data_IF_130564559222
#
_entry.id   IF_130564559222
#
_cell.length_a   1.000
_cell.length_b   1.000
_cell.length_c   1.000
_cell.angle_alpha   90.00
_cell.angle_beta   90.00
_cell.angle_gamma   90.00
#
_symmetry.space_group_name_H-M   'P 1'
#
loop_
_entity.id
_entity.type
_entity.pdbx_description
1 polymer ?
#
# COMPACT_ATOMS: atom_id res chain seq x y z
N UNK A 1 19.06 3.54 7.55
CA UNK A 1 17.49 4.24 7.22
C UNK A 1 16.61 3.79 8.43
N UNK A 2 15.29 4.27 9.38
CA UNK A 2 14.40 3.91 9.93
C UNK A 2 13.45 4.11 9.34
N UNK A 3 12.79 2.98 8.89
CA UNK A 3 11.31 3.34 8.10
C UNK A 3 10.32 3.31 8.94
N UNK A 4 9.62 3.89 9.26
CA UNK A 4 7.75 3.53 9.69
C UNK A 4 6.63 3.31 8.44
N UNK A 5 6.12 2.04 8.68
CA UNK A 5 5.22 2.06 8.43
C UNK A 5 3.62 2.38 9.33
N UNK A 6 2.41 2.73 8.77
CA UNK A 6 1.56 3.34 9.40
C UNK A 6 0.28 2.11 9.14
N UNK A 7 -0.75 2.20 10.10
CA UNK A 7 -2.32 1.67 10.25
C UNK A 7 -2.93 2.79 10.31
N UNK A 8 -4.36 3.43 10.14
CA UNK A 8 -5.33 3.51 11.39
C UNK A 8 -6.73 3.29 10.26
N UNK A 9 -7.74 3.59 10.92
CA UNK A 9 -9.32 3.68 10.44
C UNK A 9 -9.22 4.61 9.82
N UNK A 10 -10.03 4.83 8.31
CA UNK A 10 -10.08 6.40 7.51
C UNK A 10 -11.48 6.31 7.81
N UNK A 11 -11.74 7.72 7.86
CA UNK A 11 -12.99 8.49 7.39
C UNK A 11 -13.15 8.22 6.01
N UNK A 12 -14.37 7.54 5.27
CA UNK A 12 -14.93 7.54 4.26
C UNK A 12 -15.12 9.46 3.68
N UNK A 13 -13.97 9.90 3.07
CA UNK A 13 -14.12 11.39 1.72
C UNK A 13 -13.56 11.92 2.94
N UNK A 14 -13.59 11.95 4.41
CA UNK A 14 -12.98 12.73 5.16
C UNK A 14 -11.55 12.77 5.08
N UNK A 15 -11.19 13.97 4.18
CA UNK A 15 -9.56 14.43 4.35
C UNK A 15 -9.27 15.31 5.06
N UNK A 16 -10.21 15.90 5.80
CA UNK A 16 -9.64 16.50 7.31
C UNK A 16 -9.03 15.67 8.17
N UNK A 17 -10.14 15.15 8.48
CA UNK A 17 -10.08 14.03 9.60
C UNK A 17 -8.48 13.43 9.39
N UNK A 18 -8.39 12.60 8.47
CA UNK A 18 -7.96 11.12 7.42
C UNK A 18 -6.16 12.42 7.63
N UNK A 19 -6.24 13.51 7.18
CA UNK A 19 -5.12 14.43 7.59
C UNK A 19 -4.50 14.80 8.66
N UNK A 20 -4.98 14.88 9.65
CA UNK A 20 -4.87 14.93 10.63
C UNK A 20 -4.65 14.12 11.42
N UNK A 21 -4.50 12.67 11.38
CA UNK A 21 -3.94 11.14 12.08
C UNK A 21 -3.07 10.88 11.00
N UNK A 22 -2.56 11.64 9.94
CA UNK A 22 -1.56 11.00 9.08
C UNK A 22 -0.28 12.26 10.03
N UNK A 23 -0.68 13.36 10.18
CA UNK A 23 0.12 14.31 11.05
C UNK A 23 0.49 13.81 11.99
N UNK A 24 -1.01 13.46 13.12
CA UNK A 24 -0.60 12.86 14.22
C UNK A 24 0.28 11.57 14.66
N UNK A 25 0.30 10.44 13.56
CA UNK A 25 1.13 9.30 13.80
C UNK A 25 2.82 9.94 12.47
N UNK A 26 2.49 11.07 12.10
CA UNK A 26 4.05 11.25 11.47
C UNK A 26 4.54 11.80 12.40
N UNK A 27 4.40 12.81 13.44
CA UNK A 27 4.90 13.26 14.42
C UNK A 27 5.46 11.92 15.73
N UNK A 28 4.57 10.91 15.91
CA UNK A 28 5.04 10.03 16.64
C UNK A 28 5.77 9.17 16.03
N UNK A 29 5.83 8.77 14.63
CA UNK A 29 7.11 7.96 13.99
C UNK A 29 8.29 8.79 14.18
N UNK A 30 8.45 10.74 13.99
CA UNK A 30 9.45 11.44 14.18
C UNK A 30 10.04 10.99 15.77
N UNK A 31 9.13 11.46 16.65
CA UNK A 31 9.63 11.52 18.06
C UNK A 31 10.12 10.20 17.90
N UNK A 32 10.06 8.93 17.57
CA UNK A 32 10.71 7.73 17.80
C UNK A 32 11.90 7.51 16.78
N UNK A 33 12.33 8.49 15.95
CA UNK A 33 13.82 8.20 15.19
C UNK A 33 13.23 8.04 13.68
N UNK A 34 12.49 7.74 13.33
CA UNK A 34 11.72 7.21 11.97
C UNK A 34 12.54 8.28 10.73
N UNK A 35 12.99 7.98 9.83
CA UNK A 35 13.45 9.06 8.41
C UNK A 35 12.36 9.07 7.53
N UNK A 36 11.84 8.37 7.61
CA UNK A 36 10.42 8.66 6.41
C UNK A 36 9.42 7.55 7.29
N UNK A 37 8.25 8.36 7.20
CA UNK A 37 6.46 7.12 7.34
C UNK A 37 6.04 6.95 5.92
N UNK A 38 5.57 5.52 5.70
CA UNK A 38 4.51 5.14 4.90
C UNK A 38 3.09 4.94 5.34
N UNK A 39 2.21 5.68 4.29
CA UNK A 39 0.43 5.11 5.23
C UNK A 39 0.10 4.29 4.07
N UNK A 40 -1.40 3.86 4.23
CA UNK A 40 -2.02 3.01 2.93
C UNK A 40 -2.39 3.49 2.15
N UNK A 41 -2.71 2.39 1.05
CA UNK A 41 -3.58 3.55 -0.52
C UNK A 41 -4.93 4.21 0.12
N UNK A 42 -4.64 5.15 -0.77
CA UNK A 42 -6.09 5.91 -0.22
C UNK A 42 -6.35 6.66 1.30
N UNK A 43 -5.00 6.77 2.07
CA UNK A 43 -5.15 7.04 3.12
C UNK A 43 -5.71 8.56 3.43
N UNK A 44 -5.98 9.80 2.43
CA UNK A 44 -6.33 10.74 2.61
C UNK A 44 -7.65 10.80 2.19
N UNK A 45 -8.55 10.07 1.13
CA UNK A 45 -9.88 10.01 0.93
C UNK A 45 -10.56 8.12 1.24
N UNK A 46 -9.83 7.79 2.33
CA UNK A 46 -10.56 6.41 2.23
C UNK A 46 -10.67 5.42 0.86
N UNK A 47 -11.27 4.37 0.74
CA UNK A 47 -10.97 3.45 -0.21
C UNK A 47 -12.28 2.84 -0.93
N UNK A 48 -12.92 2.10 0.18
CA UNK A 48 -13.52 1.02 -0.14
C UNK A 48 -15.26 1.95 -0.36
N UNK A 49 -15.56 2.84 0.06
CA UNK A 49 -16.57 3.69 -0.40
C UNK A 49 -16.19 4.35 -1.92
N UNK A 50 -15.33 4.34 -2.27
CA UNK A 50 -15.35 5.14 -3.90
C UNK A 50 -15.64 4.36 -4.94
N UNK A 51 -16.12 2.47 -4.27
CA UNK A 51 -17.07 1.84 -5.40
C UNK A 51 -18.18 2.52 -6.00
N UNK A 52 -19.19 2.92 -5.34
CA UNK A 52 -20.44 3.38 -5.23
C UNK A 52 -20.41 4.77 -5.72
N UNK A 53 -19.23 5.64 -5.83
CA UNK A 53 -19.20 6.63 -6.50
C UNK A 53 -19.57 7.20 -7.97
N UNK A 54 -20.65 8.01 -8.49
CA UNK A 54 -20.31 8.18 -9.80
C UNK A 54 -19.29 9.19 -10.37
N UNK A 55 -19.04 9.32 -11.26
CA UNK A 55 -18.15 10.01 -11.95
C UNK A 55 -17.79 11.64 -11.33
N UNK A 56 -19.22 12.25 -11.27
CA UNK A 56 -19.18 13.41 -10.77
C UNK A 56 -18.61 13.86 -8.89
N UNK A 57 -18.81 12.48 -8.46
CA UNK A 57 -18.66 12.50 -6.99
C UNK A 57 -16.86 11.87 -6.42
N UNK A 58 -16.63 11.39 -7.74
CA UNK A 58 -15.40 11.10 -7.25
C UNK A 58 -14.36 12.55 -7.91
N UNK A 59 -14.93 13.19 -9.47
CA UNK A 59 -14.31 14.11 -9.65
C UNK A 59 -14.26 15.14 -8.25
N UNK A 60 -14.84 15.64 -7.93
CA UNK A 60 -15.33 16.20 -6.49
C UNK A 60 -14.28 15.63 -5.34
N UNK A 61 -14.09 14.62 -5.15
CA UNK A 61 -13.37 14.04 -4.09
C UNK A 61 -11.70 14.22 -5.03
N UNK A 62 -11.41 14.12 -6.44
CA UNK A 62 -10.36 13.89 -6.30
C UNK A 62 -9.68 15.55 -6.57
N UNK A 63 -8.40 15.17 -6.25
CA UNK A 63 -7.30 16.25 -6.16
C UNK A 63 -6.25 16.48 -7.52
N UNK A 64 -6.07 17.53 -7.99
CA UNK A 64 -4.69 17.98 -8.58
C UNK A 64 -3.26 17.43 -7.54
N UNK A 65 -2.29 16.72 -8.28
CA UNK A 65 -1.14 16.71 -7.91
C UNK A 65 0.01 17.54 -8.59
N UNK A 66 0.75 18.61 -8.25
CA UNK A 66 0.84 18.56 -6.60
C UNK A 66 -0.25 19.81 -5.91
N UNK A 67 -0.97 20.42 -6.64
CA UNK A 67 -1.38 21.53 -6.47
C UNK A 67 -2.44 21.59 -5.61
N UNK A 68 -3.30 20.07 -5.20
CA UNK A 68 -4.47 19.46 -4.33
C UNK A 68 -4.32 20.20 -2.92
N UNK A 69 -5.12 20.32 -1.75
CA UNK A 69 -5.01 20.91 -0.94
C UNK A 69 -4.36 19.19 -0.02
N UNK A 70 -4.80 18.60 -0.18
CA UNK A 70 -4.30 17.79 0.90
C UNK A 70 -2.68 17.18 0.46
N UNK A 71 -2.24 17.37 -1.10
CA UNK A 71 -0.87 17.38 -1.55
C UNK A 71 0.19 18.69 -0.65
N UNK A 72 -0.47 19.53 -0.64
CA UNK A 72 0.20 20.98 0.04
C UNK A 72 0.10 20.65 1.24
N UNK A 73 -0.70 20.30 2.35
CA UNK A 73 -0.97 19.89 3.70
C UNK A 73 -0.11 18.68 3.52
N UNK A 74 0.45 18.01 3.01
CA UNK A 74 1.68 16.96 3.37
C UNK A 74 2.96 17.21 3.28
N UNK A 75 2.86 18.07 2.19
CA UNK A 75 3.90 19.11 2.00
C UNK A 75 4.18 20.38 3.24
N UNK A 76 3.85 20.93 3.91
CA UNK A 76 3.60 21.71 5.23
C UNK A 76 4.08 20.20 6.02
N UNK A 77 3.11 19.73 6.42
CA UNK A 77 3.38 18.41 7.25
C UNK A 77 5.08 17.90 7.54
N UNK A 78 5.12 17.61 6.09
CA UNK A 78 6.62 16.90 5.72
C UNK A 78 7.94 18.22 6.23
N UNK A 79 7.62 19.54 5.53
CA UNK A 79 8.69 20.65 6.06
C UNK A 79 8.63 20.65 7.70
N UNK A 80 7.53 20.66 8.42
CA UNK A 80 7.59 20.91 9.72
C UNK A 80 8.28 20.14 10.39
N UNK A 81 8.04 18.75 10.05
CA UNK A 81 8.49 17.52 10.68
C UNK A 81 10.35 17.39 10.25
N UNK A 82 10.80 17.65 9.01
CA UNK A 82 11.53 17.33 8.06
C UNK A 82 12.12 16.21 7.92
N UNK A 83 10.68 15.54 7.50
CA UNK A 83 10.50 14.01 7.08
C UNK A 83 9.84 13.65 5.88
N UNK A 84 9.78 12.73 5.12
CA UNK A 84 9.81 12.57 4.10
C UNK A 84 8.00 11.54 4.41
N UNK A 85 6.94 11.78 3.32
CA UNK A 85 5.61 11.25 4.01
C UNK A 85 5.18 10.69 2.35
N UNK A 86 4.67 9.20 2.98
CA UNK A 86 4.30 8.85 1.29
C UNK A 86 2.89 8.19 1.89
N UNK A 87 1.82 8.72 1.05
CA UNK A 87 0.52 8.74 1.46
C UNK A 87 -0.26 8.41 0.17
N UNK A 88 -1.87 8.02 0.05
CA UNK A 88 -2.33 7.68 -1.42
C UNK A 88 -3.74 8.95 -1.53
N UNK A 89 -3.69 8.90 -2.66
CA UNK A 89 -5.75 9.92 -2.73
C UNK A 89 -5.87 9.58 -3.95
N UNK A 90 -7.17 10.09 -4.30
CA UNK A 90 -7.55 10.68 -5.88
C UNK A 90 -7.11 11.49 -6.15
N UNK A 91 -6.40 11.01 -7.43
CA UNK A 91 -6.13 12.33 -8.46
C UNK A 91 -6.94 12.78 -9.45
N UNK A 92 -6.96 14.08 -10.22
CA UNK A 92 -7.83 13.90 -11.01
C UNK A 92 -6.34 14.98 -11.61
N UNK A 93 -6.48 14.81 -13.25
CA UNK A 93 -5.34 15.02 -14.39
C UNK A 93 -6.12 14.83 -15.60
N UNK A 94 -6.34 16.29 -16.28
CA UNK A 94 -6.66 15.78 -17.84
C UNK A 94 -7.93 15.11 -18.11
N UNK A 95 -8.93 16.08 -16.91
CA UNK A 95 -10.12 15.03 -17.41
C UNK A 95 -10.25 13.59 -17.34
N UNK A 96 -8.93 13.40 -16.69
CA UNK A 96 -9.04 11.34 -15.98
C UNK A 96 -9.37 11.20 -14.38
N UNK A 97 -9.31 10.17 -13.75
CA UNK A 97 -9.13 10.15 -11.99
C UNK A 97 -8.10 8.48 -12.02
N UNK A 98 -7.32 9.08 -11.45
CA UNK A 98 -6.65 8.22 -10.42
C UNK A 98 -6.62 7.63 -9.19
N UNK A 99 -6.14 6.77 -9.08
CA UNK A 99 -5.75 5.82 -7.91
C UNK A 99 -4.44 5.78 -7.47
N UNK A 100 -3.57 7.12 -6.81
CA UNK A 100 -2.19 7.74 -7.24
C UNK A 100 -1.60 7.23 -5.74
N UNK A 101 -0.56 7.65 -5.30
CA UNK A 101 0.21 7.26 -4.10
C UNK A 101 1.35 8.16 -4.46
N UNK A 102 1.61 9.11 -3.46
CA UNK A 102 3.02 9.93 -3.93
C UNK A 102 3.73 10.21 -2.61
N UNK A 103 5.23 10.52 -3.23
CA UNK A 103 6.04 10.66 -1.91
C UNK A 103 6.43 12.02 -2.18
N UNK A 104 5.68 12.77 -0.57
CA UNK A 104 6.46 13.96 -0.30
C UNK A 104 7.54 14.36 0.71
N UNK A 105 8.53 15.23 -0.05
CA UNK A 105 9.26 15.91 1.13
C UNK A 105 9.11 17.64 1.68
N UNK A 106 10.04 18.19 2.33
CA UNK A 106 10.06 19.47 2.29
C UNK A 106 10.07 20.53 1.09
N UNK A 107 10.76 19.90 0.01
CA UNK A 107 11.01 20.77 -1.36
C UNK A 107 9.93 20.49 -1.95
N UNK A 108 8.61 19.49 -1.85
CA UNK A 108 7.29 19.10 -2.75
C UNK A 108 7.23 17.65 -2.53
N UNK A 109 6.53 17.57 -3.87
CA UNK A 109 6.14 15.96 -4.61
C UNK A 109 7.58 15.55 -5.05
N UNK A 110 8.37 14.25 -4.60
CA UNK A 110 9.52 13.40 -5.47
C UNK A 110 9.11 12.45 -6.21
N UNK A 111 8.11 11.57 -5.76
CA UNK A 111 7.73 10.60 -6.51
C UNK A 111 5.90 10.78 -6.43
N UNK A 112 5.44 10.29 -7.97
CA UNK A 112 3.62 9.80 -7.74
C UNK A 112 3.82 8.67 -8.79
N UNK A 113 2.84 7.82 -8.91
CA UNK A 113 2.94 6.62 -8.89
C UNK A 113 1.14 6.67 -8.84
N UNK A 114 0.75 6.49 -9.94
CA UNK A 114 -0.78 5.78 -10.73
C UNK A 114 -0.98 4.45 -10.78
N UNK A 115 -1.99 3.79 -9.67
CA UNK A 115 -2.06 2.06 -9.36
C UNK A 115 -2.39 1.60 -11.32
N UNK A 116 -1.34 0.67 -11.32
CA UNK A 116 -1.70 0.28 -12.66
C UNK A 116 -2.91 -0.64 -12.98
N UNK A 117 -3.20 -1.19 -11.52
CA UNK A 117 -4.61 -1.93 -11.76
C UNK A 117 -6.07 -1.46 -11.16
N UNK A 118 -6.26 -0.28 -11.14
CA UNK A 118 -7.80 -0.07 -10.62
C UNK A 118 -8.67 0.05 -10.65
N UNK A 119 -9.42 -0.92 -10.07
CA UNK A 119 -10.78 -1.92 -10.69
C UNK A 119 -11.94 -1.42 -9.10
N UNK A 120 -11.37 -0.68 -8.66
CA UNK A 120 -12.67 -0.52 -7.06
C UNK A 120 -13.57 0.48 -7.86
N UNK A 121 -13.55 1.48 -8.95
CA UNK A 121 -14.52 1.77 -9.57
C UNK A 121 -14.17 2.18 -11.04
N UNK A 122 -15.34 1.82 -11.90
CA UNK A 122 -15.16 1.89 -13.37
C UNK A 122 -14.54 3.02 -13.97
N UNK A 123 -14.71 4.55 -13.53
CA UNK A 123 -14.20 5.45 -13.68
C UNK A 123 -12.75 5.86 -13.61
N UNK A 124 -11.77 4.97 -12.61
CA UNK A 124 -10.71 5.20 -12.40
C UNK A 124 -10.00 4.45 -14.09
N UNK A 125 -8.76 5.83 -13.82
CA UNK A 125 -7.62 4.93 -15.12
C UNK A 125 -6.81 4.52 -14.49
N UNK A 126 -6.61 3.56 -15.65
CA UNK A 126 -5.03 2.75 -15.12
C UNK A 126 -3.59 4.06 -15.32
N UNK A 127 -2.56 3.82 -14.19
CA UNK A 127 -1.69 4.11 -14.66
C UNK A 127 -0.93 2.89 -15.64
N UNK A 128 0.56 3.91 -16.42
CA UNK A 128 0.82 3.38 -17.55
C UNK A 128 2.73 2.96 -17.30
N UNK A 129 2.58 3.38 -16.09
CA UNK A 129 4.28 3.49 -16.00
C UNK A 129 4.93 2.88 -14.65
N UNK A 130 5.94 2.44 -14.31
CA UNK A 130 6.75 2.01 -13.18
C UNK A 130 7.52 3.28 -12.35
N UNK A 131 7.51 3.38 -11.41
CA UNK A 131 8.05 4.81 -10.38
C UNK A 131 9.34 4.27 -9.47
N UNK A 132 10.46 4.65 -10.24
CA UNK A 132 11.82 4.23 -9.11
C UNK A 132 12.23 5.35 -9.04
N UNK A 133 11.98 6.27 -7.57
CA UNK A 133 13.17 7.52 -7.50
C UNK A 133 13.88 7.33 -6.09
N UNK A 134 14.85 7.95 -6.18
CA UNK A 134 15.96 8.46 -4.55
C UNK A 134 15.38 8.70 -3.96
N UNK A 135 15.48 8.36 -2.50
CA UNK A 135 15.03 8.60 -1.62
C UNK A 135 15.97 8.45 0.16
N UNK A 136 16.83 9.19 0.41
CA UNK A 136 17.51 9.64 1.60
C UNK A 136 18.47 7.90 1.39
N UNK A 137 19.19 8.39 0.43
CA UNK A 137 20.19 7.56 -0.46
C UNK A 137 19.79 5.90 -0.64
N UNK A 138 18.76 5.84 -0.77
CA UNK A 138 17.81 4.78 -1.16
C UNK A 138 17.55 4.90 -2.86
N UNK A 139 17.22 3.20 -3.21
CA UNK A 139 16.36 4.03 -4.89
C UNK A 139 15.04 2.91 -4.26
N UNK A 140 13.84 3.24 -4.24
CA UNK A 140 12.64 3.21 -3.86
C UNK A 140 11.78 3.18 -5.03
N UNK A 141 10.80 1.96 -4.95
CA UNK A 141 9.67 2.14 -5.93
C UNK A 141 8.24 1.99 -4.84
N UNK A 142 7.27 2.74 -6.03
CA UNK A 142 6.00 2.18 -5.33
C UNK A 142 5.20 1.04 -6.50
N UNK A 143 4.39 0.39 -5.66
CA UNK A 143 3.32 -0.73 -5.96
C UNK A 143 2.01 -0.46 -5.27
N UNK A 144 0.69 0.08 -5.83
CA UNK A 144 -0.21 -0.17 -5.19
C UNK A 144 -1.41 -1.38 -4.72
N UNK A 145 -1.34 -2.09 -4.01
CA UNK A 145 -2.26 -3.32 -3.77
C UNK A 145 -2.38 -4.23 -4.35
N UNK A 146 -3.11 -4.70 -5.39
CA UNK A 146 -2.97 -5.40 -6.46
C UNK A 146 -1.75 -5.74 -7.58
N UNK A 147 -1.52 -4.39 -7.84
CA UNK A 147 0.14 -4.42 -8.18
C UNK A 147 0.76 -5.54 -7.76
N UNK A 148 0.80 -5.21 -6.17
CA UNK A 148 1.89 -6.22 -5.94
C UNK A 148 1.33 -7.90 -6.06
N UNK A 149 0.40 -7.99 -6.47
CA UNK A 149 0.00 -9.63 -6.52
C UNK A 149 0.43 -9.92 -8.21
N UNK A 150 0.61 -9.01 -9.28
CA UNK A 150 1.10 -9.30 -10.17
C UNK A 150 2.50 -9.16 -10.21
N UNK A 151 3.14 -10.92 -10.34
CA UNK A 151 4.79 -10.74 -9.80
C UNK A 151 5.76 -10.27 -10.51
N UNK A 152 5.22 -9.97 -11.79
CA UNK A 152 5.95 -9.11 -12.87
C UNK A 152 5.84 -7.60 -13.08
N UNK A 153 5.27 -6.91 -11.93
CA UNK A 153 5.39 -5.80 -11.73
C UNK A 153 6.49 -5.33 -10.84
N UNK A 154 6.60 -6.48 -10.01
CA UNK A 154 7.91 -6.38 -8.95
C UNK A 154 8.82 -6.95 -9.07
N UNK A 155 9.24 -7.50 -9.89
CA UNK A 155 10.15 -8.18 -10.67
C UNK A 155 10.69 -6.85 -11.50
N UNK A 156 9.56 -6.17 -12.38
CA UNK A 156 10.04 -5.01 -13.09
C UNK A 156 10.50 -4.02 -12.13
N UNK A 157 9.75 -3.48 -11.08
CA UNK A 157 10.44 -2.84 -10.47
C UNK A 157 11.73 -2.82 -9.78
N UNK A 158 11.74 -4.25 -9.25
CA UNK A 158 13.18 -4.28 -8.79
C UNK A 158 14.21 -4.27 -9.89
N UNK A 159 14.39 -4.59 -11.18
CA UNK A 159 14.59 -4.71 -12.01
C UNK A 159 15.33 -3.43 -12.75
N UNK A 160 14.79 -2.10 -12.48
CA UNK A 160 14.42 -0.47 -12.16
C UNK A 160 15.23 -0.47 -11.51
N UNK A 161 16.15 -1.04 -10.54
CA UNK A 161 17.30 -0.84 -9.17
C UNK A 161 16.40 -0.35 -8.11
N UNK A 162 15.07 -0.48 -7.79
CA UNK A 162 14.77 -0.60 -6.29
C UNK A 162 14.71 -1.35 -5.05
N UNK A 163 15.38 -0.65 -4.07
CA UNK A 163 16.10 -1.56 -3.01
C UNK A 163 14.92 -1.62 -2.02
N UNK A 164 14.01 -0.84 -1.95
CA UNK A 164 12.83 -1.15 -0.90
C UNK A 164 11.41 -0.46 -1.86
N UNK A 165 10.68 -1.43 -1.73
CA UNK A 165 9.33 -0.87 -2.49
C UNK A 165 8.08 -0.86 -1.21
N UNK A 166 8.07 0.27 -1.42
CA UNK A 166 6.25 0.68 -0.62
C UNK A 166 5.84 0.22 -1.11
N UNK A 167 4.65 -0.33 -0.50
CA UNK A 167 3.67 -1.30 -1.10
C UNK A 167 2.08 -1.11 -0.06
N UNK A 168 1.45 0.32 -0.17
CA UNK A 168 0.12 0.86 0.31
C UNK A 168 -1.18 -0.28 -0.37
N UNK A 169 -1.37 -0.74 0.62
CA UNK A 169 -2.84 -1.83 0.41
C UNK A 169 -3.78 -1.18 1.08
N UNK A 170 -5.36 -1.70 0.74
CA UNK A 170 -6.59 -1.66 1.57
C UNK A 170 -7.22 -3.19 0.65
N UNK A 171 -6.60 -4.02 1.97
CA UNK A 171 -6.77 -5.55 2.12
C UNK A 171 -6.99 -6.03 3.03
N UNK A 172 -7.28 -7.83 2.56
CA UNK A 172 -7.62 -8.58 3.81
C UNK A 172 -9.10 -8.44 4.00
N UNK A 173 -10.27 -9.57 4.96
CA UNK A 173 -11.26 -9.49 5.66
C UNK A 173 -11.75 -9.13 4.17
N UNK A 174 -12.07 -9.32 2.96
CA UNK A 174 -12.66 -9.22 1.75
C UNK A 174 -13.27 -10.80 1.19
N UNK A 175 -14.38 -10.30 0.44
CA UNK A 175 -15.09 -11.89 -0.26
C UNK A 175 -13.87 -12.46 -0.74
N UNK A 176 -13.94 -13.68 -1.15
CA UNK A 176 -13.66 -14.28 -2.43
C UNK A 176 -13.63 -15.70 -2.44
N UNK A 177 -13.86 -16.19 -3.78
CA UNK A 177 -13.83 -17.34 -4.26
C UNK A 177 -12.72 -18.79 -3.76
N UNK A 178 -11.50 -18.07 -2.93
CA UNK A 178 -10.26 -18.89 -3.00
C UNK A 178 -11.28 -19.28 -0.97
N UNK A 179 -10.57 -21.01 -0.99
CA UNK A 179 -11.69 -20.86 0.78
C UNK A 179 -10.32 -20.42 1.49
N UNK A 180 -11.42 -20.41 2.68
CA UNK A 180 -10.71 -19.79 3.66
C UNK A 180 -10.58 -18.27 3.61
N UNK A 181 -11.33 -17.31 2.81
CA UNK A 181 -11.30 -15.82 2.60
C UNK A 181 -12.89 -15.68 2.55
N UNK A 182 -12.91 -14.43 3.57
CA UNK A 182 -13.86 -14.29 3.95
C UNK A 182 -13.82 -12.86 4.53
N UNK A 183 -15.32 -12.10 4.92
CA UNK A 183 -15.55 -10.99 5.80
C UNK A 183 -15.51 -11.56 7.27
N UNK A 184 -14.71 -10.57 7.91
CA UNK A 184 -14.57 -10.64 9.50
C UNK A 184 -15.97 -10.07 9.87
N UNK A 185 -16.85 -10.05 10.92
CA UNK A 185 -18.26 -9.69 11.28
C UNK A 185 -17.80 -8.55 12.24
N UNK A 186 -18.88 -7.30 12.06
CA UNK A 186 -18.41 -6.26 13.12
C UNK A 186 -18.47 -6.62 14.43
N UNK A 187 -18.88 -7.03 14.60
CA UNK A 187 -19.48 -8.07 16.47
C UNK A 187 -17.60 -8.00 17.08
N UNK A 188 -16.69 -8.61 16.39
CA UNK A 188 -15.41 -8.95 16.76
C UNK A 188 -15.02 -7.02 17.36
N UNK A 189 -14.90 -6.44 16.14
CA UNK A 189 -14.64 -5.46 15.85
C UNK A 189 -15.02 -4.47 17.32
N UNK A 190 -16.55 -3.88 17.32
CA UNK A 190 -16.92 -3.53 18.46
C UNK A 190 -16.29 -4.17 19.98
N UNK A 191 -16.45 -5.33 19.74
CA UNK A 191 -15.70 -5.93 20.70
C UNK A 191 -14.05 -6.55 21.14
N UNK A 192 -13.57 -5.31 20.59
CA UNK A 192 -11.89 -5.43 20.35
C UNK A 192 -11.06 -5.57 21.78
N UNK A 193 -11.85 -4.71 22.43
CA UNK A 193 -11.23 -4.42 23.74
C UNK A 193 -11.15 -5.09 25.19
N UNK A 194 -12.96 -5.63 24.72
CA UNK A 194 -13.14 -6.68 25.88
C UNK A 194 -12.71 -8.25 25.53
N UNK A 195 -12.60 -9.11 23.97
CA UNK A 195 -12.15 -10.12 24.09
C UNK A 195 -11.06 -9.66 22.29
N UNK A 196 -10.29 -9.01 22.74
CA UNK A 196 -8.75 -9.09 21.70
C UNK A 196 -8.61 -10.23 20.94
N UNK A 197 -8.58 -11.56 21.67
CA UNK A 197 -7.77 -13.08 21.09
C UNK A 197 -8.49 -12.81 19.89
N UNK A 198 -10.44 -13.24 20.13
CA UNK A 198 -11.13 -14.01 19.41
C UNK A 198 -10.96 -12.90 17.68
N UNK A 199 -11.10 -11.48 18.12
CA UNK A 199 -10.41 -10.41 16.93
C UNK A 199 -8.99 -10.68 16.15
N UNK A 200 -8.20 -10.94 17.53
CA UNK A 200 -7.09 -11.53 16.86
C UNK A 200 -7.01 -12.18 15.95
N UNK A 201 -7.37 -14.05 16.40
CA UNK A 201 -7.75 -15.01 15.95
C UNK A 201 -8.39 -14.80 13.84
N UNK A 202 -9.20 -13.79 13.91
CA UNK A 202 -9.69 -13.87 13.01
C UNK A 202 -9.01 -13.04 12.16
N UNK A 203 -8.16 -11.84 12.42
CA UNK A 203 -7.16 -10.75 11.80
C UNK A 203 -5.92 -11.84 11.48
N UNK A 204 -5.68 -12.47 12.33
CA UNK A 204 -4.39 -13.28 12.17
C UNK A 204 -4.69 -15.15 11.18
N UNK A 205 -6.04 -15.41 11.14
CA UNK A 205 -6.67 -16.27 9.95
C UNK A 205 -5.96 -16.23 8.80
N UNK A 206 -6.65 -17.13 7.68
CA UNK A 206 -7.12 -16.83 6.68
C UNK A 206 -7.75 -16.19 6.05
N UNK A 207 -8.59 -14.91 6.25
CA UNK A 207 -9.33 -13.66 5.80
C UNK A 207 -8.28 -12.68 6.43
N UNK A 208 -7.32 -12.40 6.79
CA UNK A 208 -6.12 -11.23 6.53
C UNK A 208 -4.62 -12.05 6.31
N UNK A 209 -4.08 -11.78 8.12
CA UNK A 209 -2.49 -12.20 7.87
C UNK A 209 -2.09 -13.30 7.18
N UNK A 210 -2.70 -14.72 7.42
CA UNK A 210 -2.29 -16.15 7.15
C UNK A 210 -2.25 -15.83 5.53
N UNK A 211 -3.10 -15.31 5.17
CA UNK A 211 -3.15 -15.21 3.26
C UNK A 211 -2.30 -14.19 2.94
N UNK A 212 -1.61 -12.80 3.63
CA UNK A 212 -0.47 -11.74 3.18
C UNK A 212 0.52 -12.69 2.74
N UNK A 213 0.78 -13.33 4.15
CA UNK A 213 1.85 -14.54 4.21
C UNK A 213 2.21 -15.24 3.46
N UNK A 214 0.80 -15.85 2.77
CA UNK A 214 1.47 -16.74 1.24
C UNK A 214 2.22 -16.20 0.22
N UNK A 215 2.04 -14.73 0.43
CA UNK A 215 2.87 -14.34 -1.42
C UNK A 215 3.80 -12.90 -1.02
N UNK A 216 3.41 -12.10 0.17
CA UNK A 216 3.70 -10.88 0.63
C UNK A 216 5.86 -11.08 0.66
N UNK A 217 5.56 -12.05 1.81
CA UNK A 217 7.31 -11.98 1.74
C UNK A 217 8.20 -12.59 0.27
N UNK A 218 7.58 -13.61 -0.11
CA UNK A 218 8.28 -13.77 -1.26
C UNK A 218 8.18 -12.94 -2.43
N UNK A 219 7.68 -11.68 -2.11
CA UNK A 219 7.64 -10.22 -3.15
C UNK A 219 9.13 -9.49 -2.85
N UNK A 220 9.45 -9.83 -1.71
CA UNK A 220 10.71 -9.40 -0.92
C UNK A 220 11.77 -10.21 -1.43
N UNK A 221 11.16 -11.54 -0.87
CA UNK A 221 12.52 -12.47 -1.13
C UNK A 221 13.07 -12.68 -2.40
N UNK A 222 11.99 -13.02 -3.59
CA UNK A 222 12.54 -13.56 -4.66
C UNK A 222 13.15 -12.19 -5.37
N UNK A 223 13.10 -11.05 -4.91
CA UNK A 223 13.74 -9.76 -5.80
C UNK A 223 14.53 -9.08 -4.99
N UNK A 224 14.79 -10.05 -3.78
CA UNK A 224 16.15 -9.50 -2.59
C UNK A 224 15.77 -7.53 -2.66
N UNK A 225 14.59 -7.48 -2.44
CA UNK A 225 14.25 -6.34 -2.00
C UNK A 225 13.66 -5.82 -0.42
N UNK A 226 13.77 -4.63 0.22
CA UNK A 226 12.94 -4.24 1.30
C UNK A 226 11.61 -4.36 0.85
N UNK A 227 10.28 -4.75 1.61
CA UNK A 227 8.69 -4.08 1.61
C UNK A 227 8.34 -3.50 2.83
N UNK A 228 7.67 -2.02 2.85
CA UNK A 228 7.19 -0.80 3.34
C UNK A 228 5.80 -2.05 2.88
N UNK A 229 4.78 -2.51 4.05
CA UNK A 229 4.10 -2.76 3.71
C UNK A 229 2.63 -2.01 4.54
N UNK A 230 1.78 -1.11 4.18
CA UNK A 230 1.02 -0.75 4.55
C UNK A 230 -0.69 -1.02 4.38
N UNK A 231 -1.56 -1.08 5.46
CA UNK A 231 -2.77 -1.55 5.05
C UNK A 231 -3.62 -0.59 5.95
N UNK A 232 -4.68 -0.10 6.39
CA UNK A 232 -5.70 -0.05 7.00
C UNK A 232 -6.36 -0.70 8.51
N UNK A 233 -6.31 -0.69 9.60
CA UNK A 233 -7.25 -1.20 10.61
C UNK A 233 -8.55 -0.65 10.78
N UNK A 234 -9.36 -1.65 11.19
CA UNK A 234 -10.71 -1.00 11.33
C UNK A 234 -11.47 -1.26 10.01
N UNK A 235 -12.58 -0.04 10.15
CA UNK A 235 -13.75 -0.18 9.31
C UNK A 235 -13.39 1.19 7.49
N UNK A 236 -13.12 0.60 6.52
CA UNK A 236 -13.03 1.23 5.00
C UNK A 236 -14.41 0.88 4.69
N UNK A 237 -15.07 2.37 4.14
CA UNK A 237 -16.51 1.53 4.05
C UNK A 237 -17.11 0.76 4.94
N UNK A 238 -18.00 -0.70 4.75
CA UNK A 238 -18.50 -1.14 4.82
C UNK A 238 -17.38 -2.89 5.16
N UNK A 239 -16.29 -2.41 4.96
CA UNK A 239 -15.26 -3.75 5.12
C UNK A 239 -14.40 -3.33 6.24
N UNK A 240 -14.52 -4.10 7.17
CA UNK A 240 -13.17 -4.61 8.41
C UNK A 240 -11.88 -4.52 7.43
N UNK A 241 -10.61 -4.07 7.97
CA UNK A 241 -9.55 -4.22 7.61
C UNK A 241 -8.63 -4.94 8.68
N UNK A 242 -7.62 -5.71 8.41
CA UNK A 242 -7.04 -5.90 9.68
C UNK A 242 -5.78 -5.33 10.02
N UNK A 243 -5.61 -4.36 9.38
CA UNK A 243 -4.20 -3.94 9.60
C UNK A 243 -2.97 -4.92 9.20
N UNK A 244 -2.19 -5.24 10.55
CA UNK A 244 -0.96 -5.89 9.78
C UNK A 244 0.09 -5.52 9.18
N UNK A 245 0.30 -4.28 9.22
CA UNK A 245 1.66 -2.86 8.36
C UNK A 245 2.11 -3.70 8.87
N UNK A 246 3.22 -3.85 8.16
CA UNK A 246 5.07 -4.58 8.84
C UNK A 246 5.93 -4.17 7.25
N UNK A 247 7.13 -4.18 8.05
CA UNK A 247 7.98 -4.29 7.29
C UNK A 247 8.72 -5.29 7.11
N UNK A 248 9.49 -5.98 5.92
CA UNK A 248 9.59 -7.07 5.61
C UNK A 248 11.43 -7.06 4.76
N UNK A 249 12.04 -7.69 4.76
CA UNK A 249 13.31 -7.90 4.39
C UNK A 249 13.76 -8.43 3.16
N UNK A 250 15.32 -8.38 2.84
CA UNK A 250 15.35 -9.42 1.63
C UNK A 250 15.38 -10.57 1.48
N UNK A 251 15.64 -11.14 2.71
CA UNK A 251 15.36 -12.77 3.16
C UNK A 251 13.69 -13.19 3.17
N UNK A 252 12.60 -12.08 3.20
CA UNK A 252 11.23 -12.33 3.53
C UNK A 252 10.82 -12.59 5.17
N UNK A 253 11.88 -11.91 5.49
CA UNK A 253 11.55 -11.68 7.32
C UNK A 253 10.90 -10.77 7.61
N UNK A 254 10.04 -10.92 8.39
CA UNK A 254 8.59 -9.33 9.23
C UNK A 254 9.85 -9.16 9.86
N UNK A 255 10.99 -8.08 9.56
CA UNK A 255 11.08 -7.56 10.87
C UNK A 255 10.26 -6.82 12.16
N UNK A 256 9.06 -6.16 11.66
CA UNK A 256 8.22 -5.54 12.26
C UNK A 256 6.60 -5.41 11.76
N UNK A 257 6.07 -5.37 12.42
CA UNK A 257 4.30 -5.84 11.88
C UNK A 257 3.75 -5.06 14.07
N UNK A 258 3.14 -4.46 13.13
CA UNK A 258 1.86 -3.73 13.82
C UNK A 258 0.89 -4.78 14.60
N UNK A 259 0.29 -4.59 15.48
CA UNK A 259 -0.66 -5.97 16.13
C UNK A 259 -1.78 -5.06 17.10
N UNK A 260 -1.59 -3.72 17.11
CA UNK A 260 -2.40 -3.15 17.45
C UNK A 260 -4.07 -3.38 17.10
N UNK A 261 -5.12 -2.79 17.43
CA UNK A 261 -6.46 -2.22 17.23
C UNK A 261 -6.61 -0.75 16.93
N UNK A 262 -5.58 -0.52 16.73
CA UNK A 262 -5.76 1.35 17.53
C UNK A 262 -4.94 1.78 16.20
N UNK A 263 -5.11 3.17 15.76
CA UNK A 263 -4.05 3.98 14.94
C UNK A 263 -2.81 3.88 15.50
N UNK A 264 -1.67 3.55 14.57
CA UNK A 264 -0.32 2.98 15.28
C UNK A 264 0.72 3.31 14.33
N UNK A 265 1.88 2.84 14.10
CA UNK A 265 3.31 2.73 13.64
C UNK A 265 4.62 1.42 14.44
N UNK A 266 4.72 1.19 12.93
CA UNK A 266 6.07 0.45 13.22
C UNK A 266 6.92 0.61 12.80
N UNK A 267 8.67 0.22 13.09
CA UNK A 267 9.69 1.06 12.65
C UNK A 267 10.93 -0.33 12.72
N UNK A 268 11.36 -0.14 11.42
CA UNK A 268 12.59 -0.79 11.37
C UNK A 268 13.30 -0.26 10.92
N UNK A 269 15.03 -0.82 11.03
CA UNK A 269 16.03 -0.51 10.62
C UNK A 269 16.22 -1.87 9.40
N UNK A 270 16.34 -0.26 8.22
CA UNK A 270 17.09 -1.36 6.98
C UNK A 270 18.43 -0.66 6.68
N UNK A 271 19.07 -1.77 6.08
CA UNK A 271 20.41 -1.86 5.60
C UNK A 271 20.92 -2.59 4.36
N UNK A 272 21.73 -1.62 4.00
CA UNK A 272 22.00 -2.39 2.09
C UNK A 272 22.85 -3.46 2.14
N UNK A 273 23.37 -3.97 2.82
CA UNK A 273 24.22 -4.96 3.13
C UNK A 273 23.23 -6.47 3.02
N UNK A 274 22.07 -6.53 3.44
CA UNK A 274 21.01 -7.16 3.66
C UNK A 274 20.24 -8.40 1.78
N UNK A 275 20.59 -6.51 0.90
CA UNK A 275 20.46 -7.20 -0.40
C UNK A 275 21.22 -7.95 -0.71
N UNK A 276 22.27 -7.52 -1.06
CA UNK A 276 23.90 -7.74 -1.39
C UNK A 276 23.86 -9.26 -0.95
N UNK A 277 23.47 -9.90 -0.31
CA UNK A 277 23.34 -10.82 0.50
C UNK A 277 22.05 -12.26 0.34
N UNK A 278 21.32 -11.16 -0.16
CA UNK A 278 19.38 -11.94 -0.73
C UNK A 278 19.95 -13.42 -1.44
N UNK A 279 19.24 -14.26 -1.47
CA UNK A 279 18.53 -14.87 -2.70
C UNK A 279 18.30 -13.98 -3.89
N UNK A 280 17.30 -13.27 -3.87
CA UNK A 280 16.41 -12.60 -4.78
C UNK A 280 17.77 -11.47 -5.56
N UNK A 281 18.62 -10.87 -5.19
CA UNK A 281 20.09 -10.58 -5.71
C UNK A 281 20.09 -11.78 -6.08
N UNK A 282 21.03 -12.62 -6.18
CA UNK A 282 21.44 -13.42 -6.73
C UNK A 282 20.47 -13.90 -8.41
N UNK A 283 19.24 -14.03 -7.65
CA UNK A 283 18.08 -14.63 -8.85
C UNK A 283 18.24 -13.35 -9.76
N UNK A 284 17.97 -12.41 -9.49
CA UNK A 284 18.04 -11.04 -10.59
C UNK A 284 19.12 -11.12 -11.89
N UNK A 285 20.27 -11.49 -11.35
CA UNK A 285 21.76 -11.63 -12.08
C UNK A 285 21.62 -12.90 -12.60
N UNK A 286 21.07 -13.79 -12.30
CA UNK A 286 21.07 -15.44 -12.95
C UNK A 286 19.87 -15.66 -14.04
N UNK A 287 18.96 -14.31 -14.02
CA UNK A 287 17.71 -14.43 -15.53
C UNK A 287 18.73 -14.64 -16.73
N UNK A 288 17.94 -15.50 -17.50
CA UNK A 288 17.95 -15.51 -18.92
C UNK A 288 16.84 -15.19 -20.04
N UNK A 289 16.54 -14.07 -20.29
CA UNK A 289 15.61 -13.53 -20.58
C UNK A 289 15.24 -13.88 -21.78
N UNK A 290 16.51 -14.74 -23.00
CA UNK A 290 16.16 -15.39 -23.91
C UNK A 290 15.22 -16.40 -24.04
N UNK A 291 14.95 -16.72 -22.92
CA UNK A 291 13.98 -18.49 -22.73
C UNK A 291 12.76 -18.02 -22.87
N UNK A 292 12.58 -16.74 -22.20
CA UNK A 292 11.30 -16.42 -21.87
C UNK A 292 10.57 -15.10 -22.36
N UNK A 293 11.19 -14.41 -22.73
CA UNK A 293 10.93 -12.73 -23.63
C UNK A 293 9.67 -12.99 -24.26
N UNK A 294 9.73 -13.99 -25.39
CA UNK A 294 8.73 -14.39 -26.48
C UNK A 294 7.41 -15.09 -25.37
N UNK A 295 7.80 -15.64 -24.34
CA UNK A 295 6.23 -16.17 -23.48
C UNK A 295 5.55 -15.17 -22.98
N UNK A 296 6.58 -13.67 -22.05
CA UNK A 296 6.07 -13.02 -21.32
C UNK A 296 5.52 -11.99 -21.82
N UNK A 297 6.22 -11.60 -23.25
CA UNK A 297 5.75 -10.80 -24.41
C UNK A 297 4.40 -11.02 -24.80
N UNK A 298 4.18 -11.99 -24.90
CA UNK A 298 2.32 -12.30 -25.48
C UNK A 298 0.93 -11.11 -25.54
N UNK A 299 1.15 -11.26 -26.23
CA UNK A 299 -0.10 -9.83 -26.04
C UNK A 299 -1.48 -10.69 -25.40
N UNK A 300 -2.03 -10.34 -24.17
CA UNK A 300 -3.29 -10.51 -23.79
C UNK A 300 -4.36 -9.34 -23.23
N UNK A 301 -5.12 -9.39 -23.34
CA UNK A 301 -6.28 -8.95 -22.62
C UNK A 301 -6.69 -8.93 -20.95
N UNK A 302 -5.87 -7.92 -19.92
CA UNK A 302 -5.81 -7.78 -18.87
C UNK A 302 -7.32 -7.67 -18.36
N UNK A 303 -7.50 -8.79 -17.03
CA UNK A 303 -8.83 -9.54 -16.67
C UNK A 303 -8.31 -8.32 -15.23
N UNK A 304 -9.31 -7.21 -15.63
CA UNK A 304 -9.05 -6.88 -13.47
C UNK A 304 -10.29 -6.79 -13.16
N UNK A 305 -11.40 -7.04 -13.12
CA UNK A 305 -12.19 -7.17 -12.31
C UNK A 305 -12.52 -7.95 -11.32
N UNK A 306 -12.80 -7.47 -10.50
CA UNK A 306 -12.37 -7.61 -8.59
C UNK A 306 -13.28 -9.20 -8.24
N UNK A 307 -12.99 -10.57 -8.40
CA UNK A 307 -14.22 -11.69 -8.17
C UNK A 307 -15.32 -11.25 -7.02
N UNK A 308 -14.79 -10.48 -5.82
CA UNK A 308 -15.94 -9.87 -5.26
C UNK A 308 -16.58 -8.72 -5.34
N UNK A 309 -16.36 -8.14 -6.47
CA UNK A 309 -17.87 -6.74 -7.24
C UNK A 309 -18.40 -7.45 -7.98
N UNK A 310 -18.06 -8.98 -8.34
CA UNK A 310 -18.98 -9.40 -9.59
C UNK A 310 -19.36 -10.54 -8.60
N UNK A 311 -20.07 -10.56 -7.08
CA UNK A 311 -20.99 -11.61 -6.56
C UNK A 311 -22.13 -11.10 -6.61
N UNK A 312 -22.68 -11.60 -7.34
CA UNK A 312 -24.21 -11.55 -7.17
C UNK A 312 -25.31 -12.38 -8.86
N UNK A 313 -24.32 -12.50 -9.62
CA UNK A 313 -25.23 -13.55 -10.91
C UNK A 313 -23.99 -14.79 -10.90
N UNK A 314 -23.90 -15.54 -10.24
CA UNK A 314 -24.05 -17.12 -10.89
C UNK A 314 -24.74 -18.26 -9.82
#
# INVERSE_FOLDING_TARGET
MNIAVAQFEPKDGDTSYNLSVIEKLTKKAKSKGADLISFHEMAITAYTFTKDLNLKELTELAETVPAGKSTQELIRISKSLDMPILAGLVEKEQGKIFNTYICVTKEGVIAKFRKLHPFINKHLTPGNEYCVFDLLGWKCGILICYDNNVIENVRATALLGAELIFAPHVTGCTPSKMPGRDYVDGTYWENRFKDPVSLRLQFDGPKGRRWLMRWLPARAYDNGVYYAFTNPIGYDGEHLKNGNSMIIDPYGEVLSEIKSFEDDITISKVTKDKIKWSGGWRYKNARRPELYRTILGKEHSSDTTPIWLTSNED
#
